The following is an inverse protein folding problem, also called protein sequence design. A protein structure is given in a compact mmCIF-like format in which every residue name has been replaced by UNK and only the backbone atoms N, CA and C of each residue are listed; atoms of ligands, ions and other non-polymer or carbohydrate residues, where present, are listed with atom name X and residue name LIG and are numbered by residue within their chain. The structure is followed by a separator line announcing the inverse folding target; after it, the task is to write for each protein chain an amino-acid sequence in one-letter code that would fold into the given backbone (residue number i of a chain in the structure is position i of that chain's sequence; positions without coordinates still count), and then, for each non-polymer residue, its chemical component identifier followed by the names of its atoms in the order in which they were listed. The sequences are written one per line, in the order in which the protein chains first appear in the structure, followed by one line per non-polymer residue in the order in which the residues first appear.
data_IF_192161128911
#
_entry.id   IF_192161128911
#
_cell.length_a   1.000
_cell.length_b   1.000
_cell.length_c   1.000
_cell.angle_alpha   90.00
_cell.angle_beta   90.00
_cell.angle_gamma   90.00
#
_symmetry.space_group_name_H-M   'P 1'
#
loop_
_entity.id
_entity.type
_entity.pdbx_description
1 polymer ?
#
# COMPACT_ATOMS: atom_id res chain seq x y z
N UNK A 1 -23.16 20.33 12.09
CA UNK A 1 -22.44 19.26 14.05
C UNK A 1 -23.45 18.27 14.31
N UNK A 2 -23.27 17.09 14.40
CA UNK A 2 -24.40 15.69 14.62
C UNK A 2 -24.00 15.47 16.48
N UNK A 3 -25.10 15.28 16.44
CA UNK A 3 -25.46 14.63 17.92
C UNK A 3 -26.06 13.04 18.40
N UNK A 4 -25.43 12.37 18.42
CA UNK A 4 -26.08 11.14 18.84
C UNK A 4 -26.36 10.73 20.14
N UNK A 5 -27.21 9.93 20.33
CA UNK A 5 -27.51 8.81 22.15
C UNK A 5 -27.68 8.02 21.41
N UNK A 6 -27.41 6.79 22.51
CA UNK A 6 -28.19 5.43 22.54
C UNK A 6 -29.19 5.12 23.35
N UNK A 7 -30.22 6.53 23.48
CA UNK A 7 -31.24 6.22 23.79
C UNK A 7 -32.42 7.06 23.26
N UNK A 8 -33.86 6.63 23.43
CA UNK A 8 -34.70 7.30 22.97
C UNK A 8 -34.95 8.87 23.78
N UNK A 9 -34.38 10.02 22.86
CA UNK A 9 -34.52 10.81 23.81
C UNK A 9 -36.38 11.61 22.85
N UNK A 10 -37.29 11.99 23.86
CA UNK A 10 -38.24 12.96 23.17
C UNK A 10 -37.58 14.18 22.54
N UNK A 11 -36.69 14.82 22.37
CA UNK A 11 -35.89 16.11 21.84
C UNK A 11 -34.24 16.18 21.95
N UNK A 12 -33.88 16.83 21.02
CA UNK A 12 -32.33 17.31 21.52
C UNK A 12 -32.85 18.79 21.13
N UNK A 13 -32.47 19.75 22.17
CA UNK A 13 -31.70 20.74 22.06
C UNK A 13 -30.54 21.49 21.97
N UNK A 14 -30.32 22.45 20.58
CA UNK A 14 -28.97 22.89 20.64
C UNK A 14 -28.77 24.22 20.93
N UNK A 15 -27.83 24.26 21.62
CA UNK A 15 -27.17 25.68 22.22
C UNK A 15 -25.70 25.91 21.54
N UNK A 16 -25.60 27.23 21.47
CA UNK A 16 -24.54 28.11 21.11
C UNK A 16 -24.10 29.31 21.98
N UNK A 17 -22.72 28.82 23.11
CA UNK A 17 -22.84 29.21 24.28
C UNK A 17 -23.74 28.96 25.65
N UNK A 18 -24.70 30.37 26.18
CA UNK A 18 -25.71 30.23 26.71
C UNK A 18 -27.14 30.58 25.77
N UNK A 19 -26.62 31.07 24.44
CA UNK A 19 -28.28 31.12 23.42
C UNK A 19 -28.73 29.46 23.00
N UNK A 20 -30.02 29.53 23.39
CA UNK A 20 -30.88 28.83 22.36
C UNK A 20 -30.44 28.81 20.93
N UNK A 21 -30.17 27.72 19.98
CA UNK A 21 -30.17 27.55 18.60
C UNK A 21 -31.17 26.99 17.86
N UNK A 22 -32.18 27.76 17.44
CA UNK A 22 -33.29 27.35 16.63
C UNK A 22 -34.00 27.84 15.27
N UNK A 23 -34.60 27.27 14.51
CA UNK A 23 -35.26 27.68 13.51
C UNK A 23 -35.05 29.25 13.21
N UNK A 24 -35.94 29.92 13.97
CA UNK A 24 -36.06 31.45 14.13
C UNK A 24 -34.80 31.91 14.83
N UNK A 25 -33.95 31.47 14.73
CA UNK A 25 -33.07 32.26 14.97
C UNK A 25 -32.57 33.70 14.27
N UNK A 26 -32.15 34.45 14.90
CA UNK A 26 -31.93 36.10 14.10
C UNK A 26 -30.81 35.77 13.14
N UNK A 27 -30.03 34.52 13.44
CA UNK A 27 -28.97 34.58 11.90
C UNK A 27 -28.89 34.37 10.85
N UNK A 28 -30.48 33.18 11.38
CA UNK A 28 -30.96 32.86 9.89
C UNK A 28 -30.19 31.39 9.14
N UNK A 29 -30.88 30.72 8.50
CA UNK A 29 -29.53 29.63 7.46
C UNK A 29 -29.50 28.67 8.48
N UNK A 30 -30.02 28.37 9.60
CA UNK A 30 -29.88 27.35 10.33
C UNK A 30 -30.87 26.19 10.00
N UNK A 31 -30.28 25.14 9.73
CA UNK A 31 -31.29 23.62 9.93
C UNK A 31 -30.93 22.69 10.79
N UNK A 32 -32.00 22.06 11.35
CA UNK A 32 -32.16 21.06 13.07
C UNK A 32 -32.76 20.03 12.00
N UNK A 33 -32.10 18.55 12.29
CA UNK A 33 -32.76 17.70 11.64
C UNK A 33 -32.63 16.97 12.53
N UNK A 34 -34.00 15.84 13.39
CA UNK A 34 -33.37 15.06 14.37
C UNK A 34 -34.46 13.43 13.45
N UNK A 35 -33.83 12.40 14.13
CA UNK A 35 -33.87 11.21 13.59
C UNK A 35 -33.82 10.56 14.75
N UNK A 36 -35.03 9.89 14.91
CA UNK A 36 -35.16 8.52 15.91
C UNK A 36 -35.19 7.07 15.55
N UNK A 37 -34.36 5.89 15.89
CA UNK A 37 -34.30 4.83 15.10
C UNK A 37 -34.32 4.11 16.33
N UNK A 38 -34.09 2.45 15.82
CA UNK A 38 -34.47 1.67 17.49
C UNK A 38 -33.05 1.82 18.03
N UNK A 39 -31.62 2.42 17.27
CA UNK A 39 -30.76 1.94 17.98
C UNK A 39 -30.48 3.69 19.20
N UNK A 40 -31.30 4.04 18.84
CA UNK A 40 -31.53 5.74 19.63
C UNK A 40 -31.85 7.15 18.72
N UNK A 41 -31.35 8.08 19.49
CA UNK A 41 -31.61 9.47 18.72
C UNK A 41 -30.59 10.24 17.92
N UNK A 42 -30.39 10.51 17.17
CA UNK A 42 -29.23 11.13 16.56
C UNK A 42 -30.19 13.09 16.50
N UNK A 43 -29.48 13.70 15.75
CA UNK A 43 -29.73 15.38 15.90
C UNK A 43 -28.37 15.94 15.10
N UNK A 44 -28.85 16.50 13.59
CA UNK A 44 -28.06 17.49 13.23
C UNK A 44 -28.20 18.95 13.29
N UNK A 45 -27.25 19.56 13.58
CA UNK A 45 -27.45 20.73 13.30
C UNK A 45 -26.23 21.60 12.65
N UNK A 46 -27.36 22.23 11.42
CA UNK A 46 -26.26 22.71 10.13
C UNK A 46 -26.32 24.60 9.96
N UNK A 47 -24.93 25.02 10.04
CA UNK A 47 -24.91 26.48 9.96
C UNK A 47 -24.59 26.52 8.21
N UNK A 48 -25.31 27.48 7.69
CA UNK A 48 -25.21 27.74 6.06
C UNK A 48 -24.41 29.16 6.19
N UNK A 49 -23.44 29.34 5.39
CA UNK A 49 -22.78 30.68 5.77
C UNK A 49 -21.96 31.28 6.46
N UNK A 50 -21.11 30.22 7.18
CA UNK A 50 -20.67 29.93 8.39
C UNK A 50 -19.56 31.48 8.75
N UNK A 51 -19.98 32.74 9.76
CA UNK A 51 -18.91 33.56 10.01
C UNK A 51 -17.95 33.30 10.81
N UNK A 52 -16.93 34.09 11.01
CA UNK A 52 -16.06 34.09 12.54
C UNK A 52 -16.50 33.88 13.87
N UNK A 53 -18.27 34.66 13.63
CA UNK A 53 -18.76 35.12 14.89
C UNK A 53 -19.79 33.58 15.31
N UNK A 54 -20.12 32.73 14.38
CA UNK A 54 -20.41 31.59 14.51
C UNK A 54 -19.57 30.38 15.65
N UNK A 55 -18.12 31.00 15.72
CA UNK A 55 -17.22 30.17 16.41
C UNK A 55 -17.55 30.05 18.05
N UNK A 56 -17.91 28.95 18.56
CA UNK A 56 -17.95 29.17 20.07
C UNK A 56 -18.34 27.63 20.82
N UNK A 57 -19.05 27.58 21.45
CA UNK A 57 -19.14 26.37 22.35
C UNK A 57 -20.39 25.80 21.65
N UNK A 58 -20.67 24.76 21.35
CA UNK A 58 -21.88 24.18 20.97
C UNK A 58 -22.26 22.86 22.06
N UNK A 59 -23.26 23.12 22.39
CA UNK A 59 -23.70 21.95 23.08
C UNK A 59 -24.90 21.52 22.49
N UNK A 60 -25.23 20.24 23.03
CA UNK A 60 -26.33 19.08 22.29
C UNK A 60 -27.00 18.73 23.79
N UNK A 61 -28.32 18.96 24.11
CA UNK A 61 -29.02 18.64 26.04
C UNK A 61 -30.04 17.46 24.93
N UNK A 62 -30.09 16.49 24.97
CA UNK A 62 -30.77 15.33 24.59
C UNK A 62 -31.71 15.41 26.40
N UNK A 63 -33.39 15.02 26.19
CA UNK A 63 -34.14 14.70 27.12
C UNK A 63 -34.00 13.62 27.54
N UNK A 64 -33.60 13.16 29.03
CA UNK A 64 -32.91 11.97 29.61
C UNK A 64 -31.56 11.81 29.48
N UNK A 65 -30.90 12.09 28.63
CA UNK A 65 -29.50 11.59 28.67
C UNK A 65 -28.42 13.17 29.11
N UNK A 66 -27.09 12.78 29.11
CA UNK A 66 -25.95 13.30 29.63
C UNK A 66 -26.05 14.58 28.50
N UNK A 67 -25.65 15.50 28.49
CA UNK A 67 -25.16 16.83 27.36
C UNK A 67 -24.06 16.67 26.54
N UNK A 68 -23.65 16.89 25.44
CA UNK A 68 -22.42 16.91 25.02
C UNK A 68 -22.06 18.35 24.45
N UNK A 69 -20.84 18.82 24.59
CA UNK A 69 -20.14 20.23 24.07
C UNK A 69 -18.85 20.10 23.45
N UNK A 70 -19.16 20.90 21.77
CA UNK A 70 -18.10 20.96 21.34
C UNK A 70 -17.18 22.08 21.07
N UNK A 71 -16.44 22.64 20.70
CA UNK A 71 -15.66 24.29 20.39
C UNK A 71 -15.37 24.29 18.67
N UNK A 72 -16.47 24.69 18.14
CA UNK A 72 -16.32 25.48 16.80
C UNK A 72 -15.31 26.19 16.71
N UNK A 73 -14.41 26.30 15.39
CA UNK A 73 -13.42 27.44 15.16
C UNK A 73 -13.49 27.75 13.72
N UNK A 74 -14.23 28.38 13.12
CA UNK A 74 -14.20 29.40 11.90
C UNK A 74 -13.02 30.03 11.44
N UNK A 75 -12.74 29.80 10.61
CA UNK A 75 -11.44 30.34 9.97
C UNK A 75 -12.27 31.30 8.58
N UNK A 76 -11.41 32.24 8.61
CA UNK A 76 -11.57 33.43 7.23
C UNK A 76 -10.70 32.70 6.29
N UNK A 77 -10.98 32.09 4.84
CA UNK A 77 -10.67 31.18 3.98
C UNK A 77 -10.15 32.34 3.00
N UNK A 78 -9.31 32.52 3.15
CA UNK A 78 -8.70 32.97 1.83
C UNK A 78 -7.91 31.95 0.86
N UNK A 79 -7.67 30.48 1.76
CA UNK A 79 -7.58 29.61 1.39
C UNK A 79 -8.55 28.47 2.08
N UNK A 80 -9.36 27.74 1.50
CA UNK A 80 -10.28 26.31 2.42
C UNK A 80 -8.74 25.78 2.72
N UNK A 81 -9.24 24.70 3.76
CA UNK A 81 -8.28 24.06 4.66
C UNK A 81 -7.43 23.26 3.56
N UNK A 82 -6.49 22.98 2.81
CA UNK A 82 -6.04 22.17 1.93
C UNK A 82 -6.15 20.73 2.60
N UNK A 83 -6.75 20.25 2.13
CA UNK A 83 -6.37 18.71 2.60
C UNK A 83 -4.66 18.19 2.31
N UNK A 84 -4.33 17.68 3.28
CA UNK A 84 -3.16 18.32 3.43
C UNK A 84 -2.34 16.93 2.40
N UNK A 85 -2.26 17.00 1.12
CA UNK A 85 -1.34 16.84 0.50
C UNK A 85 0.16 16.76 0.65
N UNK A 86 0.57 15.75 1.04
CA UNK A 86 1.50 15.33 1.62
C UNK A 86 2.82 16.02 0.74
N UNK A 87 2.94 17.94 0.49
CA UNK A 87 3.84 18.45 0.78
C UNK A 87 5.27 18.73 1.34
N UNK A 88 5.55 17.25 1.32
CA UNK A 88 6.36 17.17 3.16
C UNK A 88 7.68 17.96 2.40
N UNK A 89 7.81 19.04 2.84
CA UNK A 89 9.15 20.13 2.67
C UNK A 89 10.89 18.89 3.06
N UNK A 90 10.89 18.33 2.34
CA UNK A 90 11.94 17.33 2.50
C UNK A 90 13.00 17.94 3.37
N UNK A 91 12.93 17.91 4.93
CA UNK A 91 14.10 18.31 5.54
C UNK A 91 15.01 17.08 4.99
N UNK A 92 16.48 18.30 4.85
CA UNK A 92 17.88 17.89 3.78
C UNK A 92 18.50 16.84 4.91
N UNK A 93 18.27 17.02 6.18
CA UNK A 93 18.69 15.60 7.09
C UNK A 93 18.93 14.40 6.79
N UNK A 94 16.67 14.33 6.94
CA UNK A 94 16.09 13.26 5.88
C UNK A 94 16.80 12.45 5.25
N UNK A 95 16.61 13.19 4.02
CA UNK A 95 16.75 12.12 2.43
C UNK A 95 18.43 11.40 2.33
N UNK A 96 19.35 12.84 3.35
CA UNK A 96 20.39 12.56 3.06
C UNK A 96 21.16 11.23 4.25
N UNK A 97 20.35 10.98 5.53
CA UNK A 97 20.38 9.63 6.18
C UNK A 97 19.89 8.59 5.12
N UNK A 98 18.42 8.59 4.85
CA UNK A 98 18.35 7.87 3.84
C UNK A 98 18.94 7.23 3.23
N UNK A 99 19.84 8.08 2.21
CA UNK A 99 20.99 7.80 1.10
C UNK A 99 21.95 7.00 1.60
N UNK A 100 22.53 7.64 3.03
CA UNK A 100 23.64 6.93 3.62
C UNK A 100 23.25 5.51 3.99
N UNK A 101 22.30 5.29 4.57
CA UNK A 101 21.55 4.00 5.14
C UNK A 101 21.77 3.23 3.78
N UNK A 102 21.03 3.51 2.63
CA UNK A 102 21.04 2.76 1.33
C UNK A 102 22.11 2.17 0.53
N UNK A 103 23.11 3.01 0.37
CA UNK A 103 24.37 2.80 0.02
C UNK A 103 25.00 2.42 0.76
N UNK A 104 25.00 2.42 2.12
CA UNK A 104 26.02 1.30 2.84
C UNK A 104 25.37 -0.53 2.99
N UNK A 105 23.90 -0.29 2.57
CA UNK A 105 23.53 -1.52 2.82
C UNK A 105 23.44 -2.02 1.94
N UNK A 106 23.51 -1.58 0.42
CA UNK A 106 24.13 -1.72 -0.59
C UNK A 106 25.47 -2.41 -1.20
N UNK A 107 26.50 -1.99 -0.28
CA UNK A 107 27.86 -2.65 -0.56
C UNK A 107 27.58 -4.07 0.18
N UNK A 108 26.73 -4.66 1.57
CA UNK A 108 26.91 -5.87 1.66
C UNK A 108 26.13 -6.21 1.33
N UNK A 109 24.90 -5.89 0.60
CA UNK A 109 24.16 -7.08 -0.32
C UNK A 109 24.51 -7.42 -1.86
N UNK A 110 25.33 -6.55 -2.49
CA UNK A 110 26.49 -6.93 -3.44
C UNK A 110 27.22 -8.13 -3.35
N UNK A 111 27.90 -7.89 -1.90
CA UNK A 111 28.44 -9.29 -1.70
C UNK A 111 27.93 -10.35 -1.36
N UNK A 112 27.01 -10.05 -0.32
CA UNK A 112 25.87 -11.50 -0.39
C UNK A 112 25.68 -12.32 -1.35
N UNK A 113 25.17 -11.58 -2.72
CA UNK A 113 24.36 -11.97 -3.64
C UNK A 113 25.60 -12.71 -4.66
N UNK A 114 26.62 -11.89 -4.42
CA UNK A 114 28.33 -12.94 -5.15
C UNK A 114 28.12 -14.18 -5.11
N UNK A 115 28.51 -13.90 -3.06
CA UNK A 115 28.75 -15.06 -2.45
C UNK A 115 27.75 -16.04 -2.63
N UNK A 116 26.14 -16.05 -2.80
CA UNK A 116 25.43 -17.47 -3.00
C UNK A 116 25.22 -17.02 -4.37
N UNK A 117 25.49 -16.86 -5.49
CA UNK A 117 25.77 -16.69 -6.45
C UNK A 117 26.99 -18.13 -6.41
N UNK A 118 27.98 -17.44 -6.41
CA UNK A 118 28.94 -18.67 -6.47
C UNK A 118 28.82 -20.44 -5.76
N UNK A 119 28.23 -20.19 -4.89
CA UNK A 119 27.96 -20.98 -3.91
C UNK A 119 26.36 -22.07 -4.36
N UNK A 120 25.49 -21.30 -5.07
CA UNK A 120 25.13 -22.30 -5.94
C UNK A 120 25.55 -22.86 -7.66
N UNK A 121 26.21 -22.01 -8.23
CA UNK A 121 27.35 -22.60 -8.60
C UNK A 121 27.92 -24.00 -8.50
N UNK A 122 28.52 -24.16 -7.73
CA UNK A 122 29.70 -24.81 -7.13
C UNK A 122 28.71 -25.97 -6.48
N UNK A 123 27.27 -26.15 -6.14
CA UNK A 123 26.53 -27.57 -5.59
C UNK A 123 26.07 -27.51 -6.83
N UNK A 124 25.90 -26.61 -7.80
CA UNK A 124 25.12 -27.30 -9.46
C UNK A 124 25.93 -28.41 -9.66
N UNK A 125 27.53 -27.64 -9.60
CA UNK A 125 28.32 -28.49 -10.11
C UNK A 125 28.34 -29.78 -9.68
N UNK A 126 28.72 -29.98 -8.31
CA UNK A 126 28.75 -31.51 -7.47
C UNK A 126 27.62 -32.00 -7.39
N UNK A 127 26.14 -31.17 -7.55
CA UNK A 127 25.47 -32.17 -8.49
C UNK A 127 25.55 -32.92 -9.55
N UNK A 128 25.99 -31.90 -11.00
CA UNK A 128 25.80 -32.90 -12.06
C UNK A 128 27.07 -33.78 -11.73
N UNK A 129 28.34 -33.80 -11.40
CA UNK A 129 29.50 -34.60 -11.15
C UNK A 129 28.98 -35.83 -10.62
N UNK A 130 28.41 -35.88 -9.28
CA UNK A 130 28.03 -36.91 -8.51
C UNK A 130 26.82 -37.68 -9.42
N UNK A 131 25.93 -36.85 -10.02
CA UNK A 131 24.90 -37.50 -11.06
C UNK A 131 25.16 -38.23 -11.92
N UNK A 132 26.70 -38.19 -12.97
CA UNK A 132 27.61 -38.32 -13.99
C UNK A 132 27.87 -39.51 -13.46
N UNK A 133 28.90 -39.26 -12.34
CA UNK A 133 29.65 -40.39 -11.26
C UNK A 133 28.14 -41.62 -11.09
N UNK A 134 27.40 -41.77 -11.10
CA UNK A 134 26.24 -42.81 -10.38
C UNK A 134 25.87 -43.17 -11.87
N UNK A 135 25.49 -42.48 -12.41
CA UNK A 135 25.20 -43.16 -13.45
C UNK A 135 26.46 -43.78 -14.77
N UNK A 136 27.14 -43.62 -14.71
CA UNK A 136 28.20 -43.87 -14.98
C UNK A 136 28.75 -45.39 -14.39
N UNK A 137 28.60 -45.68 -12.97
CA UNK A 137 28.65 -46.40 -11.96
C UNK A 137 27.26 -47.36 -12.27
N UNK A 138 25.96 -47.11 -12.60
CA UNK A 138 24.76 -47.90 -13.23
C UNK A 138 25.22 -48.54 -14.67
N UNK A 139 25.64 -47.82 -14.87
CA UNK A 139 26.46 -48.23 -17.20
C UNK A 139 27.55 -48.95 -16.58
N UNK A 140 27.87 -49.29 -15.59
CA UNK A 140 29.41 -50.63 -14.96
C UNK A 140 28.76 -51.39 -14.09
N UNK A 141 27.63 -51.65 -13.95
CA UNK A 141 26.36 -52.85 -12.73
C UNK A 141 26.61 -53.67 -13.95
N UNK A 142 27.14 -55.36 -14.07
CA UNK A 142 26.65 -56.33 -14.37
C UNK A 142 25.11 -56.01 -15.14
N UNK A 143 24.37 -56.14 -16.35
CA UNK A 143 23.02 -56.71 -16.77
C UNK A 143 23.09 -58.12 -16.52
N UNK A 144 22.63 -58.58 -15.26
CA UNK A 144 22.38 -60.01 -14.93
C UNK A 144 20.71 -59.75 -14.45
N UNK A 145 19.96 -59.38 -15.64
CA UNK A 145 18.51 -59.52 -15.84
C UNK A 145 18.20 -59.63 -16.88
N UNK A 146 17.35 -60.60 -17.05
CA UNK A 146 16.89 -60.93 -18.70
C UNK A 146 16.29 -59.70 -19.68
N UNK A 147 16.16 -60.13 -20.72
CA UNK A 147 15.52 -59.29 -21.95
C UNK A 147 14.46 -59.15 -21.59
N UNK A 148 13.91 -58.13 -22.02
CA UNK A 148 12.35 -57.31 -22.10
C UNK A 148 12.34 -55.84 -22.52
N UNK A 149 12.80 -56.02 -23.43
CA UNK A 149 12.32 -55.23 -25.04
C UNK A 149 11.07 -54.18 -24.89
N UNK A 150 11.04 -53.07 -24.20
CA UNK A 150 9.67 -52.50 -24.05
C UNK A 150 10.48 -51.37 -24.86
N UNK A 151 9.38 -50.89 -25.87
CA UNK A 151 9.26 -49.75 -26.24
C UNK A 151 9.55 -48.10 -25.83
N UNK A 152 9.54 -48.04 -24.73
CA UNK A 152 9.58 -46.96 -23.73
C UNK A 152 10.82 -45.59 -23.65
N UNK A 153 11.99 -46.79 -24.25
CA UNK A 153 13.36 -46.05 -23.64
C UNK A 153 13.70 -45.05 -24.93
N UNK A 154 12.75 -45.10 -26.49
CA UNK A 154 12.87 -44.49 -27.34
C UNK A 154 12.14 -43.15 -27.25
N UNK A 155 10.99 -42.96 -26.70
CA UNK A 155 9.86 -42.31 -26.01
C UNK A 155 10.97 -41.04 -24.88
N UNK A 156 11.78 -41.59 -23.94
CA UNK A 156 12.37 -40.51 -23.01
C UNK A 156 13.30 -39.77 -23.12
N UNK A 157 14.38 -40.69 -24.64
CA UNK A 157 15.61 -39.90 -25.14
C UNK A 157 14.86 -38.43 -26.18
N UNK A 158 13.68 -38.45 -26.55
CA UNK A 158 13.46 -38.16 -27.89
C UNK A 158 12.65 -36.33 -26.69
N UNK A 159 12.18 -36.69 -25.60
CA UNK A 159 11.44 -35.73 -24.91
C UNK A 159 12.81 -35.11 -24.27
N UNK A 160 13.78 -35.58 -23.56
CA UNK A 160 14.74 -34.61 -23.37
C UNK A 160 15.83 -33.80 -24.02
N UNK A 161 15.35 -34.57 -25.62
CA UNK A 161 16.47 -33.59 -26.64
C UNK A 161 15.32 -32.26 -27.33
N UNK A 162 13.91 -32.21 -27.07
CA UNK A 162 12.90 -31.28 -27.00
C UNK A 162 13.24 -30.27 -25.99
N UNK A 163 13.67 -30.66 -25.00
CA UNK A 163 13.79 -29.60 -23.75
C UNK A 163 14.68 -28.66 -23.77
N UNK A 164 16.26 -29.50 -23.90
CA UNK A 164 17.23 -28.98 -24.49
C UNK A 164 17.67 -28.02 -25.18
N UNK A 165 16.44 -28.28 -26.70
CA UNK A 165 16.41 -26.77 -27.74
C UNK A 165 15.44 -26.23 -27.24
N UNK A 166 14.75 -26.38 -26.58
CA UNK A 166 13.38 -24.94 -25.58
C UNK A 166 14.59 -24.23 -25.08
N UNK A 167 15.42 -24.77 -24.55
CA UNK A 167 15.90 -23.87 -23.16
C UNK A 167 17.67 -23.04 -24.15
N UNK A 168 17.80 -23.39 -24.86
CA UNK A 168 18.87 -22.86 -26.14
C UNK A 168 18.35 -21.62 -26.67
N UNK A 169 17.11 -21.69 -27.23
CA UNK A 169 16.42 -20.51 -27.70
C UNK A 169 16.03 -19.19 -26.84
N UNK A 170 15.34 -19.88 -25.17
CA UNK A 170 15.30 -18.14 -24.62
C UNK A 170 16.55 -18.01 -23.80
N UNK A 171 18.09 -18.58 -23.96
CA UNK A 171 18.87 -18.03 -23.51
C UNK A 171 19.77 -16.79 -24.61
N UNK A 172 19.33 -17.02 -25.84
CA UNK A 172 19.72 -16.50 -27.03
C UNK A 172 19.10 -15.11 -27.40
N UNK A 173 17.60 -15.21 -26.64
CA UNK A 173 16.86 -13.97 -27.09
C UNK A 173 16.95 -12.80 -25.86
N UNK A 174 17.61 -12.99 -25.26
CA UNK A 174 17.63 -11.99 -23.53
C UNK A 174 19.06 -11.24 -24.09
N UNK A 175 19.94 -11.22 -25.49
CA UNK A 175 20.77 -10.63 -25.60
C UNK A 175 20.97 -9.56 -25.93
N UNK A 176 19.22 -9.04 -26.36
CA UNK A 176 19.30 -7.77 -27.22
C UNK A 176 17.68 -6.64 -26.73
N UNK A 177 18.44 -6.51 -25.49
CA UNK A 177 18.07 -4.89 -25.39
C UNK A 177 19.04 -4.08 -25.49
N UNK A 178 18.71 -2.68 -26.27
CA UNK A 178 18.96 -1.92 -26.49
C UNK A 178 19.07 -1.18 -25.19
N UNK A 179 20.92 -0.34 -24.51
CA UNK A 179 20.52 0.44 -23.78
C UNK A 179 19.39 1.98 -23.74
N UNK A 180 18.80 2.12 -22.60
CA UNK A 180 18.01 3.47 -22.60
C UNK A 180 19.13 4.31 -22.77
N UNK A 181 19.32 5.34 -23.45
CA UNK A 181 20.15 6.42 -23.78
C UNK A 181 20.13 7.59 -22.44
N UNK A 182 20.86 8.13 -21.83
CA UNK A 182 21.11 9.63 -21.18
C UNK A 182 20.19 10.46 -21.63
N UNK A 183 18.68 11.18 -20.75
CA UNK A 183 18.60 12.49 -21.18
C UNK A 183 19.49 13.55 -21.08
N UNK A 184 19.31 14.39 -22.28
CA UNK A 184 19.80 15.24 -22.51
C UNK A 184 18.89 16.86 -22.10
N UNK A 185 19.16 17.69 -20.82
CA UNK A 185 18.23 18.63 -20.67
C UNK A 185 19.03 19.86 -21.60
N UNK A 186 17.81 20.50 -22.81
CA UNK A 186 17.64 21.82 -23.30
C UNK A 186 16.87 22.48 -22.77
N UNK A 187 17.89 23.69 -22.25
CA UNK A 187 17.12 24.69 -21.95
C UNK A 187 16.83 25.63 -22.87
N UNK A 188 15.74 26.33 -23.37
CA UNK A 188 14.66 26.91 -23.95
C UNK A 188 14.59 28.31 -23.69
N UNK A 189 15.73 29.36 -24.04
CA UNK A 189 15.71 30.67 -23.79
C UNK A 189 14.17 31.09 -24.58
N UNK A 190 13.45 32.08 -24.88
CA UNK A 190 12.58 33.05 -25.11
C UNK A 190 12.53 33.93 -24.43
#
# INVERSE_FOLDING_TARGET
LSCVVNVHASSISWYHGSSIVDFDSARGGISLETEKTEGGTSSRLMLTRATLRDSGNYTCVPTGAISASVQVHVLNGEHPAAMQTSSGVPCPTHQTLILLFVSLNSCNVSKLIFFISNLLETMRFLLTTTIAHFLLHLRRLPSTLGAGRTKSTRFVLLTLATIGTRLRRTALQQRQHPAASPCSVRTQSR
#
